data_IF_745315358226
#
_entry.id   IF_745315358226
#
_cell.length_a   1.000
_cell.length_b   1.000
_cell.length_c   1.000
_cell.angle_alpha   90.00
_cell.angle_beta   90.00
_cell.angle_gamma   90.00
#
_symmetry.space_group_name_H-M   'P 1'
#
loop_
_entity.id
_entity.type
_entity.pdbx_description
1 polymer ?
#
# COMPACT_ATOMS: atom_id res chain seq x y z
N UNK A 1 8.50 40.45 -11.25
CA UNK A 1 7.75 39.39 -10.16
C UNK A 1 6.95 39.52 -11.00
N UNK A 2 6.78 38.22 -12.18
CA UNK A 2 5.13 38.81 -12.75
C UNK A 2 3.69 37.76 -12.18
N UNK A 3 2.94 38.48 -12.17
CA UNK A 3 1.20 37.77 -12.39
C UNK A 3 1.27 36.32 -12.74
N UNK A 4 2.38 35.42 -13.22
CA UNK A 4 2.01 34.32 -14.00
C UNK A 4 2.44 32.89 -12.96
N UNK A 5 3.07 33.55 -11.80
CA UNK A 5 3.36 32.45 -10.81
C UNK A 5 2.01 32.18 -10.20
N UNK A 6 0.71 32.52 -10.71
CA UNK A 6 -0.66 31.99 -9.97
C UNK A 6 -1.10 30.69 -10.70
N UNK A 7 -0.93 30.58 -11.67
CA UNK A 7 -1.46 29.47 -12.67
C UNK A 7 -0.48 28.71 -12.57
N UNK A 8 0.93 28.60 -11.34
CA UNK A 8 2.18 27.67 -11.52
C UNK A 8 1.71 26.25 -10.73
N UNK A 9 0.68 25.63 -11.66
CA UNK A 9 0.65 23.78 -11.00
C UNK A 9 1.65 23.48 -9.99
N UNK A 10 0.07 22.87 -9.16
CA UNK A 10 0.62 22.10 -8.53
C UNK A 10 1.44 20.67 -8.63
N UNK A 11 2.86 20.55 -7.95
CA UNK A 11 3.40 19.13 -8.41
C UNK A 11 4.55 19.46 -7.41
N UNK A 12 4.59 18.22 -6.55
CA UNK A 12 5.63 17.72 -5.61
C UNK A 12 7.28 18.41 -6.17
N UNK A 13 7.76 18.88 -5.80
CA UNK A 13 9.23 19.73 -6.64
C UNK A 13 9.89 18.47 -6.31
N UNK A 14 10.22 17.68 -5.08
CA UNK A 14 11.10 16.71 -5.04
C UNK A 14 10.54 15.66 -4.47
N UNK A 15 10.51 14.55 -3.93
CA UNK A 15 10.06 13.18 -3.15
C UNK A 15 11.10 13.46 -1.74
N UNK A 16 10.39 12.47 -1.18
CA UNK A 16 11.38 12.91 0.49
C UNK A 16 12.24 11.55 0.57
N UNK A 17 13.93 11.91 0.70
CA UNK A 17 14.39 10.23 1.22
C UNK A 17 14.43 9.74 2.35
N UNK A 18 13.59 9.11 3.64
CA UNK A 18 13.48 8.61 4.55
C UNK A 18 14.73 7.71 4.82
N UNK A 19 15.01 7.98 6.13
CA UNK A 19 16.68 6.66 6.20
C UNK A 19 16.16 5.24 6.45
N UNK A 20 17.04 4.63 6.05
CA UNK A 20 17.36 3.32 6.21
C UNK A 20 17.35 2.34 7.40
N UNK A 21 16.29 1.18 7.84
CA UNK A 21 16.53 0.59 8.57
C UNK A 21 16.78 -0.85 8.59
N UNK A 22 17.63 -0.70 7.69
CA UNK A 22 17.63 -2.38 6.81
C UNK A 22 18.42 -3.57 8.09
N UNK A 23 20.10 -2.76 8.39
CA UNK A 23 20.68 -3.05 9.44
C UNK A 23 20.40 -3.97 10.61
N UNK A 24 18.99 -3.80 11.03
CA UNK A 24 18.00 -4.44 11.99
C UNK A 24 18.14 -5.87 11.52
N UNK A 25 17.74 -6.09 10.22
CA UNK A 25 17.17 -7.48 9.72
C UNK A 25 17.94 -7.98 8.55
N UNK A 26 19.08 -7.47 8.15
CA UNK A 26 20.17 -7.79 7.17
C UNK A 26 20.48 -9.03 7.31
N UNK A 27 21.44 -9.47 8.49
CA UNK A 27 21.65 -11.03 8.64
C UNK A 27 21.02 -12.04 8.97
N UNK A 28 19.59 -11.51 9.36
CA UNK A 28 18.48 -12.43 10.05
C UNK A 28 18.43 -13.62 8.72
N UNK A 29 18.38 -14.93 9.26
CA UNK A 29 17.87 -15.83 8.20
C UNK A 29 16.35 -15.91 8.15
N UNK A 30 16.09 -15.91 6.75
CA UNK A 30 14.81 -15.54 6.00
C UNK A 30 13.74 -16.75 6.88
N UNK A 31 12.25 -16.42 7.46
CA UNK A 31 11.48 -16.98 7.78
C UNK A 31 10.30 -16.67 7.40
N UNK A 32 9.19 -17.49 7.59
CA UNK A 32 8.39 -17.83 7.29
C UNK A 32 7.27 -17.06 8.73
N UNK A 33 6.89 -16.20 8.14
CA UNK A 33 6.07 -15.80 9.36
C UNK A 33 4.70 -16.32 9.28
N UNK A 34 3.54 -16.27 10.60
CA UNK A 34 2.27 -16.88 10.96
C UNK A 34 1.51 -15.32 10.13
N UNK A 35 0.41 -16.26 9.62
CA UNK A 35 -0.65 -15.31 9.26
C UNK A 35 -1.45 -14.43 10.40
N UNK A 36 -1.58 -13.35 10.16
CA UNK A 36 -2.63 -12.64 10.94
C UNK A 36 -3.82 -13.28 12.02
N UNK A 37 -4.43 -13.53 12.50
CA UNK A 37 -6.03 -13.98 12.99
C UNK A 37 -6.36 -13.57 12.25
N UNK A 38 -6.92 -11.66 11.70
CA UNK A 38 -7.51 -11.59 10.78
C UNK A 38 -7.37 -10.52 10.14
N UNK A 39 -7.62 -10.39 9.00
CA UNK A 39 -7.20 -9.72 7.83
C UNK A 39 -8.33 -8.83 6.96
N UNK A 40 -7.91 -7.32 6.90
CA UNK A 40 -9.04 -6.62 6.26
C UNK A 40 -8.33 -5.98 4.91
N UNK A 41 -9.24 -6.64 4.09
CA UNK A 41 -8.74 -6.22 2.46
C UNK A 41 -9.56 -5.06 1.54
N UNK A 42 -9.34 -3.89 1.68
CA UNK A 42 -9.89 -2.99 1.37
C UNK A 42 -10.41 -3.24 -0.35
N UNK A 43 -11.75 -2.91 -0.80
CA UNK A 43 -12.03 -3.45 -2.10
C UNK A 43 -11.55 -2.53 -3.05
N UNK A 44 -11.21 -1.05 -2.10
CA UNK A 44 -10.57 -0.31 -2.89
C UNK A 44 -9.10 0.36 -2.89
N UNK A 45 -8.29 -0.42 -3.55
CA UNK A 45 -6.61 0.15 -3.16
C UNK A 45 -5.90 0.57 -4.63
N UNK A 46 -6.70 1.05 -5.50
CA UNK A 46 -6.25 1.16 -6.16
C UNK A 46 -6.69 2.56 -7.43
N UNK A 47 -6.45 3.64 -7.95
CA UNK A 47 -7.16 4.36 -8.70
C UNK A 47 -8.42 4.17 -9.53
N UNK A 48 -8.88 2.93 -9.59
CA UNK A 48 -9.82 2.71 -10.57
C UNK A 48 -10.92 2.55 -9.62
N UNK A 49 -12.03 1.88 -10.30
CA UNK A 49 -13.33 1.55 -9.66
C UNK A 49 -12.68 0.15 -8.62
N UNK A 50 -13.55 0.54 -7.45
CA UNK A 50 -13.30 -0.80 -6.59
C UNK A 50 -13.62 -1.96 -6.89
N UNK A 51 -13.00 -3.10 -6.46
CA UNK A 51 -13.15 -4.39 -6.67
C UNK A 51 -14.96 -5.04 -6.61
N UNK A 52 -15.21 -6.06 -6.90
CA UNK A 52 -16.55 -6.70 -6.60
C UNK A 52 -16.16 -7.41 -5.68
N UNK A 53 -16.92 -7.89 -4.61
CA UNK A 53 -16.65 -8.89 -3.69
C UNK A 53 -17.51 -10.44 -4.38
N UNK A 54 -16.49 -11.22 -4.93
CA UNK A 54 -16.91 -12.29 -4.99
C UNK A 54 -17.40 -13.71 -4.08
N UNK A 55 -17.17 -12.85 -2.83
CA UNK A 55 -17.48 -14.07 -1.53
C UNK A 55 -18.61 -13.47 -1.02
N UNK A 56 -19.36 -14.00 -0.26
CA UNK A 56 -20.53 -13.68 1.07
C UNK A 56 -20.03 -14.08 2.25
N UNK A 57 -20.72 -13.04 3.28
CA UNK A 57 -20.60 -13.11 4.55
C UNK A 57 -20.41 -14.96 5.45
N UNK A 58 -19.19 -15.06 5.97
CA UNK A 58 -19.65 -16.36 6.41
C UNK A 58 -19.06 -17.78 5.21
N UNK A 59 -18.81 -17.27 4.59
CA UNK A 59 -18.12 -18.14 3.16
C UNK A 59 -16.60 -18.58 3.79
N UNK A 60 -16.05 -20.22 3.55
CA UNK A 60 -15.15 -20.18 4.17
C UNK A 60 -14.61 -20.30 2.40
N UNK A 61 -12.70 -19.99 2.18
CA UNK A 61 -11.79 -19.50 1.27
C UNK A 61 -10.84 -20.53 1.84
N UNK A 62 -10.10 -20.63 0.89
CA UNK A 62 -8.73 -21.33 0.65
C UNK A 62 -7.68 -20.61 0.37
N UNK A 63 -5.96 -20.94 0.46
CA UNK A 63 -4.96 -19.71 0.47
C UNK A 63 -5.16 -20.09 -0.79
N UNK A 64 -5.51 -18.46 -1.81
CA UNK A 64 -5.08 -18.67 -3.37
C UNK A 64 -6.36 -18.40 -4.30
N UNK A 65 -7.50 -19.21 -3.65
CA UNK A 65 -9.10 -18.14 -3.98
C UNK A 65 -9.35 -16.65 -3.61
#
# INVERSE_FOLDING_TARGET
MGLLNFFSKGTFSHGVHPPTNKEITSAKKIRRLPFADHLVLPLNQHIGKPAKAIVRKGQEVVRGE
#
